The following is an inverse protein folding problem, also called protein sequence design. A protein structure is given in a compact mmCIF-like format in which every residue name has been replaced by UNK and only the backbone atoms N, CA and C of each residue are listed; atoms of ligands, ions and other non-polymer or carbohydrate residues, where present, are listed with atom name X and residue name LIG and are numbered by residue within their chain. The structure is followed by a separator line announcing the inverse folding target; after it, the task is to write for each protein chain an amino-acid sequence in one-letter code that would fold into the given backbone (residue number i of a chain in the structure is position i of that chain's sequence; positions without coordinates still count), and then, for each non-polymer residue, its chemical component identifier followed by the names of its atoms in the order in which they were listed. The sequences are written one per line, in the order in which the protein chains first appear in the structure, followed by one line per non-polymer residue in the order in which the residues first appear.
data_IF_423636702197
#
_entry.id   IF_423636702197
#
_cell.length_a   1.000
_cell.length_b   1.000
_cell.length_c   1.000
_cell.angle_alpha   90.00
_cell.angle_beta   90.00
_cell.angle_gamma   90.00
#
_symmetry.space_group_name_H-M   'P 1'
#
loop_
_entity.id
_entity.type
_entity.pdbx_description
1 polymer ?
#
# COMPACT_ATOMS: atom_id res chain seq x y z
N UNK A 1 2.73 -4.17 18.77
CA UNK A 1 3.11 -3.61 16.99
C UNK A 1 4.06 -2.01 17.50
N UNK A 2 5.03 -2.60 16.37
CA UNK A 2 5.95 -1.21 15.86
C UNK A 2 6.38 -0.41 14.63
N UNK A 3 5.96 0.50 14.25
CA UNK A 3 5.61 0.71 13.13
C UNK A 3 7.24 0.67 12.51
N UNK A 4 7.99 0.04 11.96
CA UNK A 4 8.89 0.01 10.79
C UNK A 4 9.13 0.69 9.77
N UNK A 5 7.98 0.38 8.85
CA UNK A 5 7.85 1.32 7.61
C UNK A 5 6.93 1.69 7.46
N UNK A 6 6.90 3.01 6.53
CA UNK A 6 5.74 3.96 6.43
C UNK A 6 5.43 4.95 4.87
N UNK A 7 4.93 4.50 4.25
CA UNK A 7 5.08 5.26 3.07
C UNK A 7 3.76 5.21 1.84
N UNK A 8 3.51 6.20 1.19
CA UNK A 8 2.68 7.27 0.55
C UNK A 8 3.16 7.68 -0.66
N UNK A 9 2.39 7.29 -1.55
CA UNK A 9 2.47 7.60 -3.14
C UNK A 9 1.41 8.07 -3.42
N UNK A 10 0.98 9.50 -4.13
CA UNK A 10 -0.30 10.15 -4.54
C UNK A 10 -0.06 9.89 -6.06
N UNK A 11 -0.87 9.53 -6.91
CA UNK A 11 -1.46 9.73 -8.05
C UNK A 11 -2.63 10.33 -8.11
N UNK A 12 -2.78 11.63 -8.79
CA UNK A 12 -4.28 12.30 -8.67
C UNK A 12 -5.02 11.85 -7.66
N UNK A 13 -6.49 12.12 -8.35
CA UNK A 13 -7.10 11.54 -7.09
C UNK A 13 -7.18 10.22 -5.84
N UNK A 14 -6.12 9.83 -6.05
CA UNK A 14 -5.64 8.35 -5.43
C UNK A 14 -4.68 8.63 -4.46
N UNK A 15 -4.68 8.21 -3.31
CA UNK A 15 -3.59 7.73 -2.93
C UNK A 15 -2.65 6.60 -2.48
N UNK A 16 -1.77 5.86 -2.44
CA UNK A 16 -1.62 4.21 -2.03
C UNK A 16 -0.59 4.47 -0.51
N UNK A 17 -0.87 3.62 0.29
CA UNK A 17 -0.13 3.42 1.41
C UNK A 17 0.39 2.11 1.54
N UNK A 18 2.03 2.07 2.00
CA UNK A 18 2.01 0.58 2.49
C UNK A 18 2.96 1.17 3.42
N UNK A 19 1.94 0.55 4.70
CA UNK A 19 2.62 0.51 6.54
C UNK A 19 2.90 -0.96 7.15
N UNK A 20 4.43 -1.12 7.28
CA UNK A 20 4.89 -2.45 8.02
C UNK A 20 4.79 -1.93 9.04
N UNK A 21 4.29 -3.08 10.15
CA UNK A 21 4.27 -3.18 11.67
C UNK A 21 4.97 -4.51 12.01
N UNK A 22 6.02 -4.26 13.26
CA UNK A 22 6.46 -5.69 13.36
C UNK A 22 5.94 -5.50 15.06
N UNK A 23 6.20 -6.92 15.79
CA UNK A 23 5.73 -7.17 16.87
C UNK A 23 6.65 -8.13 17.55
N UNK A 24 6.50 -9.08 18.56
CA UNK A 24 7.71 -9.84 19.33
C UNK A 24 8.00 -11.05 18.40
N UNK A 25 6.68 -11.75 17.70
CA UNK A 25 6.26 -12.78 17.35
C UNK A 25 5.64 -12.87 15.61
N UNK A 26 5.15 -11.38 15.13
CA UNK A 26 4.86 -11.40 13.62
C UNK A 26 4.97 -10.25 13.54
N UNK A 27 4.79 -9.86 11.91
CA UNK A 27 4.70 -8.77 11.15
C UNK A 27 4.00 -8.53 10.35
N UNK A 28 3.32 -7.48 9.83
CA UNK A 28 1.50 -7.12 9.08
C UNK A 28 2.04 -5.85 8.13
N UNK A 29 1.81 -6.08 6.87
CA UNK A 29 1.73 -5.41 5.37
C UNK A 29 0.95 -4.97 5.47
N UNK A 30 0.25 -3.68 5.80
CA UNK A 30 -1.02 -3.04 5.36
C UNK A 30 -1.24 -2.17 4.43
N UNK A 31 -1.57 -2.51 3.34
CA UNK A 31 -2.03 -1.58 1.79
C UNK A 31 -2.85 -0.97 2.07
N UNK A 32 -3.21 -0.15 1.39
CA UNK A 32 -4.02 1.21 2.05
C UNK A 32 -4.01 1.76 0.53
N UNK A 33 -5.26 1.97 -0.39
CA UNK A 33 -5.40 2.74 -1.72
C UNK A 33 -6.51 3.34 -0.88
N UNK A 34 -6.60 5.21 -1.10
CA UNK A 34 -7.64 5.79 -0.61
C UNK A 34 -8.27 6.93 -2.41
N UNK A 35 -9.59 6.57 -2.94
CA UNK A 35 -9.79 7.88 -3.29
C UNK A 35 -10.09 9.01 -3.23
N UNK A 36 -9.98 9.91 -3.82
CA UNK A 36 -11.24 11.18 -3.27
C UNK A 36 -12.49 11.55 -4.48
N UNK A 37 -13.39 12.09 -3.69
CA UNK A 37 -14.11 12.51 -4.52
C UNK A 37 -14.43 13.48 -5.22
N UNK A 38 -14.79 13.75 -6.40
CA UNK A 38 -15.29 14.98 -7.06
C UNK A 38 -16.07 15.62 -7.85
N UNK A 39 -17.10 15.82 -6.74
CA UNK A 39 -18.65 16.56 -7.07
C UNK A 39 -18.58 18.10 -7.78
N UNK A 40 -19.76 17.77 -8.48
CA UNK A 40 -20.14 18.46 -9.24
C UNK A 40 -19.72 20.14 -8.13
N UNK A 41 -19.83 21.72 -8.64
CA UNK A 41 -20.10 22.68 -7.99
C UNK A 41 -19.08 23.16 -7.22
N UNK A 42 -18.17 22.76 -6.69
CA UNK A 42 -16.81 22.58 -5.92
C UNK A 42 -17.34 21.98 -4.34
N UNK A 43 -18.39 21.46 -4.25
CA UNK A 43 -18.42 20.68 -3.21
C UNK A 43 -17.97 20.14 -2.31
N UNK A 44 -17.63 20.20 -1.04
CA UNK A 44 -16.53 19.28 -0.26
C UNK A 44 -16.10 17.92 -0.87
N UNK A 45 -14.96 17.86 -1.22
CA UNK A 45 -14.10 16.48 -1.58
C UNK A 45 -14.30 15.67 0.00
N UNK A 46 -14.36 14.08 -0.09
CA UNK A 46 -14.89 13.28 0.52
C UNK A 46 -13.92 12.42 0.10
N UNK A 47 -13.18 11.45 1.15
CA UNK A 47 -12.15 9.92 1.06
C UNK A 47 -12.64 9.20 1.13
N UNK A 48 -12.74 8.16 0.22
CA UNK A 48 -13.20 6.60 0.16
C UNK A 48 -12.17 5.53 0.23
N UNK A 49 -12.46 4.62 0.76
CA UNK A 49 -11.18 3.38 0.59
C UNK A 49 -11.33 2.69 -0.40
N UNK A 50 -10.49 2.55 -1.49
CA UNK A 50 -10.54 1.55 -2.83
C UNK A 50 -10.13 0.44 -2.84
N UNK A 51 -9.31 0.03 -1.62
CA UNK A 51 -8.57 -0.98 -1.42
C UNK A 51 -7.85 -1.24 -0.08
N UNK A 52 -8.23 -2.11 0.78
CA UNK A 52 -7.80 -1.80 2.25
C UNK A 52 -7.35 -3.76 2.43
N UNK A 53 -6.26 -4.07 2.35
CA UNK A 53 -5.74 -5.25 2.66
C UNK A 53 -4.37 -5.78 3.49
N UNK A 54 -4.20 -6.62 4.91
CA UNK A 54 -3.33 -6.89 5.64
C UNK A 54 -2.64 -8.39 5.21
N UNK A 55 -1.71 -8.59 5.53
CA UNK A 55 -1.00 -9.72 5.33
C UNK A 55 -0.37 -9.44 6.52
N UNK A 56 -0.19 -11.26 6.70
CA UNK A 56 0.29 -11.44 8.30
C UNK A 56 1.73 -12.39 8.10
N UNK A 57 2.85 -12.25 8.72
CA UNK A 57 3.71 -13.12 8.59
C UNK A 57 4.39 -13.23 9.86
N UNK A 58 4.89 -14.68 9.95
CA UNK A 58 5.78 -15.01 11.28
C UNK A 58 6.74 -14.12 11.49
N UNK A 59 7.93 -13.88 10.19
CA UNK A 59 8.62 -13.22 10.40
C UNK A 59 8.80 -11.69 9.27
N UNK A 60 9.63 -10.69 9.40
CA UNK A 60 9.76 -9.67 8.49
C UNK A 60 10.24 -10.47 7.44
N UNK A 61 11.34 -11.50 7.86
CA UNK A 61 12.34 -12.08 6.67
C UNK A 61 11.85 -13.17 5.72
N UNK A 62 10.61 -13.32 5.72
CA UNK A 62 9.16 -13.88 5.24
C UNK A 62 8.42 -13.08 4.08
N UNK A 63 8.79 -11.38 4.32
CA UNK A 63 7.91 -11.06 3.10
C UNK A 63 8.74 -10.76 1.96
N UNK A 64 8.86 -11.73 0.90
CA UNK A 64 9.04 -11.33 -0.65
C UNK A 64 7.79 -10.57 -1.48
N UNK A 65 8.57 -10.14 -2.74
CA UNK A 65 8.38 -9.08 -3.98
C UNK A 65 6.67 -9.30 -4.51
N UNK A 66 5.93 -11.32 -4.28
CA UNK A 66 5.36 -11.20 -4.58
C UNK A 66 3.89 -11.83 -4.16
N UNK A 67 3.57 -10.79 -3.03
CA UNK A 67 2.59 -11.19 -1.80
C UNK A 67 1.85 -10.65 -2.71
N UNK A 68 2.03 -9.31 -3.23
CA UNK A 68 1.03 -8.54 -3.82
C UNK A 68 0.67 -8.20 -5.02
N UNK A 69 0.91 -9.91 -6.18
CA UNK A 69 0.34 -9.37 -7.67
C UNK A 69 -0.83 -9.00 -7.52
N UNK A 70 -1.29 -7.75 -7.38
CA UNK A 70 -2.19 -6.77 -8.02
C UNK A 70 -2.16 -6.97 -9.82
N UNK A 71 -2.90 -7.74 -10.14
CA UNK A 71 -3.43 -7.86 -11.90
C UNK A 71 -4.19 -7.15 -11.86
N UNK A 72 -3.90 -6.14 -12.67
CA UNK A 72 -5.02 -4.75 -12.90
C UNK A 72 -5.98 -5.30 -14.07
N UNK A 73 -7.18 -6.09 -13.78
CA UNK A 73 -8.37 -5.95 -14.73
C UNK A 73 -8.33 -5.18 -15.81
N UNK A 74 -8.38 -3.90 -15.60
CA UNK A 74 -8.33 -3.17 -16.91
C UNK A 74 -7.73 -2.10 -16.70
N UNK A 75 -6.69 -1.25 -17.57
CA UNK A 75 -6.24 0.32 -17.52
C UNK A 75 -6.42 0.83 -16.21
N UNK A 76 -7.67 1.41 -15.99
CA UNK A 76 -8.08 2.16 -14.83
C UNK A 76 -7.30 1.77 -13.23
N UNK A 77 -7.34 0.50 -12.97
CA UNK A 77 -6.75 -0.24 -11.99
C UNK A 77 -4.79 -0.18 -11.85
N UNK A 78 -4.67 -0.02 -13.83
CA UNK A 78 -3.00 -0.37 -13.50
C UNK A 78 -2.25 0.98 -12.31
N UNK A 79 -2.61 2.35 -12.67
CA UNK A 79 -2.10 2.95 -11.74
C UNK A 79 -1.87 2.56 -9.81
N UNK A 80 -2.70 2.29 -9.37
CA UNK A 80 -3.27 1.46 -8.55
C UNK A 80 -2.19 0.37 -8.14
N UNK A 81 -2.00 -0.91 -9.40
CA UNK A 81 -1.04 -1.54 -9.01
C UNK A 81 0.39 -1.34 -9.16
N UNK A 82 0.73 -0.52 -10.10
CA UNK A 82 1.83 0.02 -10.05
C UNK A 82 2.94 0.79 -8.64
N UNK A 83 1.57 1.86 -7.98
CA UNK A 83 1.84 2.22 -6.63
C UNK A 83 2.26 1.10 -5.79
N UNK A 84 1.64 0.02 -5.94
CA UNK A 84 2.10 -0.57 -4.75
C UNK A 84 2.83 -1.66 -4.69
N UNK A 85 3.10 -1.85 -6.38
CA UNK A 85 4.41 -2.21 -6.27
C UNK A 85 5.84 -1.90 -6.22
N UNK A 86 5.69 -0.25 -6.28
CA UNK A 86 6.60 0.51 -6.16
C UNK A 86 6.90 0.79 -4.82
N UNK A 87 5.97 0.88 -4.03
CA UNK A 87 5.88 0.95 -2.31
C UNK A 87 6.27 -0.75 -1.73
N UNK A 88 6.39 -1.31 -2.32
CA UNK A 88 6.34 -2.97 -1.60
C UNK A 88 8.23 -3.32 -2.53
N UNK A 89 8.59 -2.91 -3.42
CA UNK A 89 9.78 -2.80 -4.21
C UNK A 89 10.81 -2.17 -3.02
N UNK A 90 10.45 -1.09 -2.41
CA UNK A 90 11.04 0.13 -2.19
C UNK A 90 11.42 -0.64 -0.46
N UNK A 91 10.15 -1.06 -0.02
CA UNK A 91 10.39 -1.72 1.43
C UNK A 91 11.23 -2.91 1.41
N UNK A 92 11.85 -3.75 0.85
CA UNK A 92 12.45 -5.01 0.24
C UNK A 92 13.90 -4.53 0.13
N UNK A 93 13.89 -3.20 -1.10
CA UNK A 93 15.38 -2.57 -0.96
C UNK A 93 16.14 -1.92 0.41
N UNK A 94 14.98 -1.37 1.11
CA UNK A 94 15.18 -1.27 2.53
C UNK A 94 15.92 -2.54 3.12
N UNK A 95 15.03 -3.34 3.58
CA UNK A 95 15.19 -4.11 4.51
C UNK A 95 16.92 -5.14 4.04
N UNK A 96 17.23 -5.38 1.93
CA UNK A 96 18.31 -5.85 1.83
C UNK A 96 19.58 -4.49 2.61
N UNK A 97 19.65 -3.76 3.03
CA UNK A 97 20.53 -2.70 2.83
C UNK A 97 20.36 -2.25 4.56
N UNK A 98 19.67 -2.39 5.03
CA UNK A 98 19.69 -2.53 6.72
C UNK A 98 20.36 -3.81 7.62
#
# INVERSE_FOLDING_TARGET
MKEIFSKMISKGNKQCKLTVYVDADSCSLNFTALGRTNPPGGAKRERFTIFDEIYEFDSINDIDDEILQMLPKNDKFKPLAECFTALHHEFIELQKNA
#
